data_IF_314346334093
#
_entry.id   IF_314346334093
#
_cell.length_a   1.000
_cell.length_b   1.000
_cell.length_c   1.000
_cell.angle_alpha   90.00
_cell.angle_beta   90.00
_cell.angle_gamma   90.00
#
_symmetry.space_group_name_H-M   'P 1'
#
loop_
_entity.id
_entity.type
_entity.pdbx_description
1 polymer ?
#
# COMPACT_ATOMS: atom_id res chain seq x y z
N UNK A 1 -11.11 0.38 35.30
CA UNK A 1 -11.19 1.61 35.56
C UNK A 1 -10.57 2.40 34.39
N UNK A 2 -10.64 2.80 33.21
CA UNK A 2 -9.64 3.87 32.59
C UNK A 2 -9.55 5.20 32.82
N UNK A 3 -7.65 5.23 33.06
CA UNK A 3 -7.71 6.61 33.81
C UNK A 3 -8.24 7.51 32.62
N UNK A 4 -8.60 8.90 32.74
CA UNK A 4 -8.55 9.83 31.97
C UNK A 4 -7.79 10.16 30.70
N UNK A 5 -8.05 9.80 29.71
CA UNK A 5 -7.13 9.94 28.54
C UNK A 5 -6.71 11.69 28.57
N UNK A 6 -5.35 11.59 28.82
CA UNK A 6 -4.57 12.63 28.54
C UNK A 6 -4.69 13.40 27.09
N UNK A 7 -5.44 14.50 27.40
CA UNK A 7 -6.70 15.25 26.01
C UNK A 7 -5.63 15.73 24.77
N UNK A 8 -4.58 15.22 24.81
CA UNK A 8 -3.10 15.95 24.12
C UNK A 8 -2.78 14.60 23.25
N UNK A 9 -3.34 14.50 22.06
CA UNK A 9 -2.54 13.39 21.40
C UNK A 9 -0.96 14.02 20.63
N UNK A 10 -0.92 15.44 21.01
CA UNK A 10 0.41 15.99 20.30
C UNK A 10 0.41 17.13 21.50
N UNK A 11 1.52 17.25 22.49
CA UNK A 11 1.68 18.93 22.87
C UNK A 11 1.38 19.68 22.16
N UNK A 12 0.25 21.03 22.59
CA UNK A 12 0.14 22.02 21.84
C UNK A 12 -0.80 22.58 21.04
N UNK A 13 -1.51 21.16 20.25
CA UNK A 13 -2.37 20.72 19.77
C UNK A 13 -3.59 20.61 20.58
N UNK A 14 -5.51 21.08 20.30
CA UNK A 14 -6.10 20.77 20.38
C UNK A 14 -6.95 19.55 19.85
N UNK A 15 -7.38 18.31 20.51
CA UNK A 15 -8.02 17.03 19.84
C UNK A 15 -8.88 16.83 20.72
N UNK A 16 -9.52 17.68 21.61
CA UNK A 16 -10.48 18.06 22.69
C UNK A 16 -11.58 16.91 22.02
N UNK A 17 -12.20 17.22 20.87
CA UNK A 17 -13.07 16.64 20.17
C UNK A 17 -12.82 15.48 19.36
N UNK A 18 -11.56 14.97 19.31
CA UNK A 18 -11.34 13.44 18.61
C UNK A 18 -11.35 12.53 19.68
N UNK A 19 -10.78 12.87 20.95
CA UNK A 19 -10.71 12.13 22.04
C UNK A 19 -11.73 11.80 22.89
N UNK A 20 -12.89 12.70 22.61
CA UNK A 20 -14.51 12.24 23.10
C UNK A 20 -15.27 11.66 22.00
N UNK A 21 -14.81 11.86 20.85
CA UNK A 21 -15.45 10.56 19.76
C UNK A 21 -14.96 9.27 19.63
N UNK A 22 -13.62 9.31 19.97
CA UNK A 22 -12.91 8.11 20.37
C UNK A 22 -13.33 7.51 21.55
N UNK A 23 -13.33 8.21 22.59
CA UNK A 23 -14.59 7.41 24.04
C UNK A 23 -15.83 7.13 23.75
N UNK A 24 -16.36 7.87 23.18
CA UNK A 24 -17.79 7.17 22.03
C UNK A 24 -17.66 6.03 21.57
N UNK A 25 -16.84 5.82 20.24
CA UNK A 25 -16.41 4.71 19.51
C UNK A 25 -16.23 3.79 20.26
N UNK A 26 -15.12 4.21 21.29
CA UNK A 26 -15.32 2.61 21.94
C UNK A 26 -16.18 2.48 22.57
N UNK A 27 -17.33 2.33 22.75
CA UNK A 27 -18.16 2.00 23.27
C UNK A 27 -19.24 1.24 22.58
N UNK A 28 -19.04 1.68 21.38
CA UNK A 28 -19.98 1.02 19.89
C UNK A 28 -19.17 0.35 19.41
N UNK A 29 -17.81 0.40 18.53
CA UNK A 29 -16.82 -0.15 18.18
C UNK A 29 -16.02 -0.63 18.93
N UNK A 30 -15.11 -1.92 18.66
CA UNK A 30 -14.20 -2.96 19.53
C UNK A 30 -12.91 -2.08 18.58
N UNK A 31 -12.23 -1.77 20.28
CA UNK A 31 -11.13 -0.71 19.89
C UNK A 31 -11.27 0.66 20.01
N UNK A 32 -12.51 1.00 19.20
CA UNK A 32 -12.93 2.30 18.58
C UNK A 32 -12.47 2.95 17.04
N UNK A 33 -12.36 1.58 16.51
CA UNK A 33 -11.84 1.63 15.07
C UNK A 33 -12.22 1.15 14.43
N UNK A 34 -12.54 0.93 13.07
CA UNK A 34 -12.86 -0.02 11.99
C UNK A 34 -11.69 -0.82 11.07
N UNK A 35 -10.88 0.00 11.51
CA UNK A 35 -9.17 -0.51 11.15
C UNK A 35 -8.17 -0.68 11.89
N UNK A 36 -7.41 -1.98 11.62
CA UNK A 36 -5.89 -1.97 13.14
C UNK A 36 -5.75 -0.73 12.21
N UNK A 37 -4.96 -0.48 11.32
CA UNK A 37 -4.08 0.62 10.44
C UNK A 37 -4.39 1.77 11.69
N UNK A 38 -5.56 2.14 12.18
CA UNK A 38 -6.15 3.12 12.57
C UNK A 38 -6.28 3.04 14.15
N UNK A 39 -5.73 1.70 14.70
CA UNK A 39 -6.10 1.71 16.32
C UNK A 39 -4.66 2.48 16.68
N UNK A 40 -4.69 2.62 18.26
CA UNK A 40 -3.76 2.86 19.15
C UNK A 40 -2.49 2.32 19.34
N UNK A 41 -2.73 1.03 19.00
CA UNK A 41 -1.39 0.11 19.18
C UNK A 41 -0.83 0.04 17.00
N UNK A 42 -1.43 0.68 16.21
CA UNK A 42 -0.83 0.79 15.23
C UNK A 42 -0.07 2.41 15.20
N UNK A 43 0.56 3.00 16.54
CA UNK A 43 0.63 4.23 16.58
C UNK A 43 -0.19 5.21 16.83
N UNK A 44 -1.22 5.42 16.44
CA UNK A 44 -2.28 6.32 17.19
C UNK A 44 -2.30 6.53 18.49
N UNK A 45 -1.18 7.26 18.84
CA UNK A 45 -1.70 7.04 20.88
C UNK A 45 -2.19 8.74 20.81
N UNK A 46 -2.49 9.18 22.08
CA UNK A 46 -3.19 8.27 22.61
C UNK A 46 -4.66 7.48 22.33
N UNK A 47 -5.10 7.94 20.73
CA UNK A 47 -6.15 8.01 20.13
C UNK A 47 -5.81 8.45 18.59
N UNK A 48 -6.28 7.88 17.63
CA UNK A 48 -6.29 9.01 16.43
C UNK A 48 -6.86 10.13 16.27
N UNK A 49 -6.77 10.98 15.02
CA UNK A 49 -7.93 12.01 14.46
C UNK A 49 -9.14 11.72 14.25
N UNK A 50 -9.93 12.17 14.77
CA UNK A 50 -11.42 12.12 13.99
C UNK A 50 -11.21 13.05 12.87
N UNK A 51 -11.70 12.52 11.59
CA UNK A 51 -11.41 13.98 10.66
C UNK A 51 -12.95 14.36 10.21
N UNK A 52 -12.92 15.60 9.95
CA UNK A 52 -14.26 16.33 9.83
C UNK A 52 -14.66 16.20 8.05
N UNK A 53 -13.47 16.52 7.13
CA UNK A 53 -13.61 17.11 5.86
C UNK A 53 -12.23 16.92 4.83
N UNK A 54 -12.14 16.44 3.88
CA UNK A 54 -10.33 17.04 2.97
C UNK A 54 -10.97 17.75 1.54
N UNK A 55 -10.15 18.04 1.19
CA UNK A 55 -10.19 19.01 -0.10
C UNK A 55 -8.30 19.08 -0.61
N UNK A 56 -8.28 18.28 -1.64
CA UNK A 56 -7.50 18.58 -2.60
C UNK A 56 -6.42 17.84 -1.77
N UNK A 57 -4.79 18.54 -1.29
CA UNK A 57 -4.16 17.93 -0.60
C UNK A 57 -4.17 18.18 1.05
N UNK A 58 -5.09 18.52 1.67
CA UNK A 58 -5.76 18.73 2.77
C UNK A 58 -7.15 17.94 3.30
N UNK A 59 -6.32 17.60 4.75
CA UNK A 59 -7.42 17.20 5.79
C UNK A 59 -8.02 18.51 6.69
N UNK A 60 -9.51 18.28 7.41
CA UNK A 60 -9.03 19.21 8.18
C UNK A 60 -10.08 18.36 9.41
N UNK A 61 -9.85 18.02 11.09
CA UNK A 61 -10.33 17.35 11.57
C UNK A 61 -11.17 18.05 12.22
N UNK A 62 -11.93 17.09 13.44
CA UNK A 62 -13.23 18.13 14.00
C UNK A 62 -12.76 18.90 15.21
N UNK A 63 -11.75 19.20 15.31
CA UNK A 63 -11.10 20.17 16.31
C UNK A 63 -10.45 21.35 15.59
N UNK A 64 -10.71 21.22 14.02
CA UNK A 64 -10.40 22.37 13.37
C UNK A 64 -9.42 22.77 12.92
N UNK A 65 -8.00 21.56 13.18
CA UNK A 65 -6.46 22.06 12.90
C UNK A 65 -6.57 21.23 10.96
N UNK A 66 -5.74 22.36 10.42
CA UNK A 66 -5.74 21.41 8.67
C UNK A 66 -4.68 21.15 8.55
N UNK A 67 -4.59 20.17 7.99
CA UNK A 67 -3.05 19.42 7.31
C UNK A 67 -2.69 19.08 5.90
N UNK A 68 -1.29 19.33 5.66
CA UNK A 68 -1.04 18.61 4.35
C UNK A 68 -0.98 17.58 4.52
N UNK A 69 -1.75 16.16 3.82
CA UNK A 69 -1.73 14.65 4.20
C UNK A 69 -1.24 14.22 3.25
N UNK A 70 -0.16 13.56 3.91
CA UNK A 70 0.76 12.79 2.94
C UNK A 70 0.67 11.03 2.95
N UNK A 71 -0.55 10.99 4.19
CA UNK A 71 -1.29 9.52 4.49
C UNK A 71 -2.08 9.46 3.29
N UNK A 72 -3.13 10.03 2.70
CA UNK A 72 -3.49 9.80 1.59
C UNK A 72 -4.45 8.39 1.42
N UNK A 73 -5.30 8.47 2.94
CA UNK A 73 -5.93 7.22 3.20
C UNK A 73 -5.76 6.05 2.87
N UNK A 74 -4.05 5.47 2.77
CA UNK A 74 -3.15 4.90 3.02
C UNK A 74 -3.12 4.58 1.33
N UNK A 75 -3.04 5.49 0.56
CA UNK A 75 -2.61 5.01 -0.93
C UNK A 75 -3.73 5.35 -2.04
N UNK A 76 -5.13 5.57 -1.53
CA UNK A 76 -5.92 5.27 -2.84
C UNK A 76 -6.15 6.84 -3.64
N UNK A 77 -6.37 7.54 -2.36
CA UNK A 77 -6.56 9.22 -3.00
C UNK A 77 -5.28 9.91 -3.59
N UNK A 78 -4.80 9.13 -4.79
CA UNK A 78 -3.89 9.92 -5.24
C UNK A 78 -4.48 11.42 -6.76
N UNK A 79 -5.59 11.44 -6.44
CA UNK A 79 -5.68 12.91 -7.20
C UNK A 79 -5.76 13.57 -5.63
N UNK A 80 -5.36 13.26 -4.32
CA UNK A 80 -6.13 14.09 -3.39
C UNK A 80 -7.41 13.91 -2.82
N UNK A 81 -8.39 14.63 -1.75
CA UNK A 81 -9.58 14.68 -1.29
C UNK A 81 -11.00 15.44 -2.51
N UNK A 82 -11.63 14.61 -2.53
CA UNK A 82 -12.42 15.02 -3.14
C UNK A 82 -12.26 15.79 -4.51
N UNK A 83 -11.72 14.80 -5.42
CA UNK A 83 -11.36 15.21 -7.19
C UNK A 83 -12.31 15.50 -7.81
N UNK A 84 -12.57 16.00 -8.31
CA UNK A 84 -13.90 16.73 -9.34
C UNK A 84 -14.30 15.86 -10.20
N UNK A 85 -13.72 15.34 -11.27
CA UNK A 85 -14.22 14.09 -12.19
C UNK A 85 -14.59 13.54 -11.71
N UNK A 86 -13.85 12.02 -10.62
CA UNK A 86 -14.31 11.60 -10.17
C UNK A 86 -15.63 11.69 -9.63
N UNK A 87 -15.75 12.75 -8.54
CA UNK A 87 -16.57 12.92 -8.23
C UNK A 87 -18.32 13.05 -8.71
N UNK A 88 -17.91 14.00 -9.62
CA UNK A 88 -18.89 14.31 -11.01
C UNK A 88 -19.54 13.07 -11.58
N UNK A 89 -18.53 11.96 -11.85
CA UNK A 89 -18.67 10.51 -12.45
C UNK A 89 -20.02 9.79 -11.42
N UNK A 90 -19.44 9.55 -10.42
CA UNK A 90 -20.41 9.34 -8.90
C UNK A 90 -21.55 9.46 -9.01
N UNK A 91 -21.44 10.95 -9.00
CA UNK A 91 -22.58 11.31 -8.47
C UNK A 91 -23.81 11.30 -9.45
N UNK A 92 -23.22 11.65 -10.77
CA UNK A 92 -23.98 11.62 -12.18
C UNK A 92 -24.47 9.88 -12.59
N UNK A 93 -23.60 8.80 -12.08
CA UNK A 93 -24.31 7.98 -11.92
C UNK A 93 -25.39 7.28 -11.41
N UNK A 94 -25.12 7.85 -9.87
CA UNK A 94 -25.87 7.25 -9.09
C UNK A 94 -27.58 8.36 -9.18
N UNK A 95 -27.37 9.35 -10.11
CA UNK A 95 -28.87 10.28 -10.16
C UNK A 95 -29.64 9.84 -11.74
N UNK A 96 -28.79 9.13 -12.67
CA UNK A 96 -29.09 8.40 -13.82
C UNK A 96 -29.36 7.07 -13.68
N UNK A 97 -28.66 6.41 -13.05
CA UNK A 97 -28.73 5.11 -13.72
C UNK A 97 -28.68 3.70 -12.08
N UNK A 98 -28.45 4.56 -11.32
CA UNK A 98 -28.57 3.50 -9.79
C UNK A 98 -27.46 2.99 -9.28
N UNK A 99 -27.05 2.42 -8.59
CA UNK A 99 -26.30 1.41 -7.87
C UNK A 99 -25.30 0.07 -8.22
N UNK A 100 -26.30 -1.14 -7.56
CA UNK A 100 -25.80 -2.42 -8.14
C UNK A 100 -27.20 -3.21 -9.09
N UNK A 101 -26.72 -3.84 -10.27
CA UNK A 101 -28.23 -5.20 -10.59
C UNK A 101 -27.79 -5.42 -10.59
N UNK A 102 -26.70 -6.69 -10.21
CA UNK A 102 -26.52 -7.92 -10.32
C UNK A 102 -26.03 -8.77 -11.97
N UNK A 103 -26.20 -7.34 -12.78
CA UNK A 103 -25.94 -7.92 -14.00
C UNK A 103 -25.03 -6.87 -14.70
N UNK A 104 -24.29 -7.66 -15.82
CA UNK A 104 -23.01 -6.73 -16.66
C UNK A 104 -23.50 -5.55 -16.89
N UNK A 105 -22.66 -4.59 -16.93
CA UNK A 105 -23.10 -2.91 -17.34
C UNK A 105 -21.93 -3.03 -18.57
N UNK A 106 -22.13 -2.20 -19.40
CA UNK A 106 -21.48 -1.80 -21.11
C UNK A 106 -19.66 -1.10 -19.79
N UNK A 107 -20.09 -0.27 -19.16
CA UNK A 107 -19.01 0.31 -18.23
C UNK A 107 -18.03 -0.64 -17.41
N UNK A 108 -18.11 -1.70 -17.37
CA UNK A 108 -17.41 -3.30 -17.07
C UNK A 108 -16.71 -3.29 -17.87
N UNK A 109 -17.12 -3.42 -19.14
CA UNK A 109 -15.82 -3.99 -20.66
C UNK A 109 -15.06 -2.87 -20.59
N UNK A 110 -15.77 -1.21 -20.66
CA UNK A 110 -15.05 -0.08 -21.30
C UNK A 110 -13.97 -0.16 -19.90
N UNK A 111 -13.98 -0.53 -18.41
CA UNK A 111 -12.92 -0.47 -17.73
C UNK A 111 -11.76 -1.01 -17.43
N UNK A 112 -12.60 -2.60 -18.38
CA UNK A 112 -11.46 -3.91 -18.53
C UNK A 112 -10.51 -2.88 -19.40
N UNK A 113 -11.02 -2.68 -20.58
CA UNK A 113 -10.38 -2.32 -21.76
C UNK A 113 -9.34 -1.17 -21.47
N UNK A 114 -9.30 -0.04 -20.62
CA UNK A 114 -8.40 1.02 -20.21
C UNK A 114 -7.59 0.55 -19.33
N UNK A 115 -7.63 -0.50 -18.68
CA UNK A 115 -6.50 -1.65 -17.87
C UNK A 115 -5.82 -2.38 -18.65
N UNK A 116 -6.62 -3.18 -19.84
CA UNK A 116 -5.81 -3.98 -20.57
C UNK A 116 -4.43 -3.01 -21.51
N UNK A 117 -5.39 -2.06 -21.80
CA UNK A 117 -4.72 -1.22 -22.69
C UNK A 117 -3.47 -0.39 -21.50
N UNK A 118 -3.76 -0.15 -20.75
CA UNK A 118 -2.39 0.52 -19.67
C UNK A 118 -1.01 -0.19 -18.89
N UNK A 119 -2.07 -1.73 -18.99
CA UNK A 119 -1.06 -2.22 -17.98
C UNK A 119 -0.32 -3.54 -18.94
N UNK A 120 0.88 -3.73 -19.01
CA UNK A 120 1.48 -4.69 -19.60
C UNK A 120 1.07 -6.29 -20.12
N UNK A 121 1.52 -6.37 -18.72
CA UNK A 121 1.09 -8.01 -18.12
C UNK A 121 -0.32 -8.32 -18.61
N UNK A 122 -1.34 -7.26 -18.73
CA UNK A 122 -3.32 -7.96 -18.41
C UNK A 122 -3.13 -8.23 -20.26
N UNK A 123 -3.57 -9.24 -20.56
CA UNK A 123 -4.21 -9.68 -21.66
C UNK A 123 -5.83 -9.69 -21.27
N UNK A 124 -6.36 -10.29 -19.87
CA UNK A 124 -7.68 -10.10 -19.23
C UNK A 124 -7.89 -9.85 -18.18
N UNK A 125 -8.93 -8.81 -17.73
CA UNK A 125 -8.94 -8.66 -16.24
C UNK A 125 -10.44 -9.16 -15.69
N UNK A 126 -10.27 -9.26 -14.30
CA UNK A 126 -11.84 -9.49 -13.44
C UNK A 126 -11.75 -8.59 -12.21
N UNK A 127 -12.52 -7.74 -12.41
CA UNK A 127 -12.88 -6.82 -11.02
C UNK A 127 -13.19 -7.29 -9.96
N UNK A 128 -13.40 -6.75 -8.78
CA UNK A 128 -13.51 -7.19 -7.56
C UNK A 128 -13.79 -6.15 -6.59
N UNK A 129 -13.94 -5.84 -5.32
CA UNK A 129 -13.87 -4.90 -4.15
C UNK A 129 -13.03 -4.36 -3.19
N UNK A 130 -12.18 -5.40 -3.66
CA UNK A 130 -10.73 -5.23 -2.46
C UNK A 130 -9.61 -5.91 -3.09
N UNK A 131 -8.47 -5.16 -2.37
CA UNK A 131 -7.19 -6.18 -2.84
C UNK A 131 -6.94 -7.45 -1.76
N UNK A 132 -7.56 -7.38 -0.82
CA UNK A 132 -8.12 -9.08 -0.13
C UNK A 132 -8.24 -10.16 -1.40
N UNK A 133 -9.66 -9.70 -2.15
CA UNK A 133 -10.33 -10.87 -3.04
C UNK A 133 -9.25 -11.07 -4.16
N UNK A 134 -8.41 -9.91 -4.33
CA UNK A 134 -7.82 -9.69 -5.91
C UNK A 134 -7.21 -10.84 -4.99
N UNK A 135 -5.90 -10.59 -4.03
CA UNK A 135 -4.80 -11.49 -3.74
C UNK A 135 -5.23 -13.18 -3.86
N UNK A 136 -6.49 -13.40 -2.48
CA UNK A 136 -6.86 -14.33 -2.86
C UNK A 136 -7.60 -15.43 -4.31
N UNK A 137 -7.75 -14.62 -5.20
CA UNK A 137 -8.41 -15.24 -6.47
C UNK A 137 -6.71 -15.32 -7.46
N UNK A 138 -5.90 -14.78 -7.42
CA UNK A 138 -4.82 -14.79 -8.00
C UNK A 138 -3.67 -16.02 -7.91
N UNK A 139 -3.90 -16.21 -6.48
CA UNK A 139 -3.27 -17.12 -5.58
C UNK A 139 -3.40 -18.72 -5.92
N UNK A 140 -5.15 -18.39 -6.26
CA UNK A 140 -6.17 -19.89 -6.05
C UNK A 140 -5.78 -19.98 -7.69
N UNK A 141 -6.18 -19.18 -8.30
CA UNK A 141 -6.04 -19.21 -10.19
C UNK A 141 -4.32 -19.62 -10.12
N UNK A 142 -3.21 -18.91 -9.46
CA UNK A 142 -2.12 -19.44 -9.52
C UNK A 142 -1.81 -21.03 -9.56
N UNK A 143 -2.47 -21.37 -8.40
CA UNK A 143 -2.51 -22.92 -7.82
C UNK A 143 -3.56 -23.80 -9.02
N UNK A 144 -4.50 -23.78 -9.12
CA UNK A 144 -4.57 -23.93 -10.48
C UNK A 144 -4.32 -24.75 -11.76
N UNK A 145 -3.49 -23.43 -11.99
CA UNK A 145 -3.01 -23.46 -13.44
C UNK A 145 -1.74 -23.87 -13.58
N UNK A 146 -0.50 -24.01 -12.30
CA UNK A 146 -0.08 -24.95 -12.07
C UNK A 146 0.00 -26.34 -11.29
N UNK A 147 -1.01 -26.45 -10.88
CA UNK A 147 -1.76 -28.22 -10.22
C UNK A 147 -0.29 -28.08 -8.92
N UNK A 148 0.00 -27.08 -8.60
CA UNK A 148 0.64 -27.11 -7.25
C UNK A 148 0.23 -25.96 -5.99
N UNK A 149 0.94 -26.63 -4.75
CA UNK A 149 0.14 -25.67 -3.55
C UNK A 149 0.84 -24.64 -3.28
N UNK A 150 2.44 -24.47 -3.12
CA UNK A 150 3.18 -23.85 -2.36
C UNK A 150 3.16 -22.46 -3.07
N UNK A 151 3.64 -20.83 -2.30
CA UNK A 151 3.32 -19.91 -2.16
C UNK A 151 4.54 -19.77 -1.68
N UNK A 152 5.37 -18.86 -2.67
CA UNK A 152 6.91 -17.96 -1.76
C UNK A 152 5.82 -16.65 -1.57
N UNK A 153 6.00 -16.27 -0.47
CA UNK A 153 6.22 -14.85 -0.24
C UNK A 153 6.98 -14.22 0.48
N UNK A 154 7.22 -13.07 1.20
CA UNK A 154 8.27 -12.03 1.37
C UNK A 154 8.16 -11.43 3.01
N UNK A 155 8.98 -11.60 3.86
CA UNK A 155 9.05 -10.93 5.18
C UNK A 155 8.44 -9.29 5.18
N UNK A 156 8.10 -9.04 5.92
CA UNK A 156 7.32 -7.65 5.85
C UNK A 156 6.83 -6.98 4.72
N UNK A 157 5.83 -7.77 3.73
CA UNK A 157 5.08 -7.30 2.98
C UNK A 157 3.58 -7.93 3.08
N UNK A 158 2.13 -7.14 2.50
CA UNK A 158 1.18 -7.04 3.18
C UNK A 158 -0.27 -7.10 1.69
N UNK A 159 -0.28 -8.77 2.05
CA UNK A 159 -1.37 -9.36 0.86
C UNK A 159 -2.87 -9.35 0.88
N UNK A 160 -3.45 -8.55 1.82
CA UNK A 160 -4.59 -8.41 2.55
C UNK A 160 -4.82 -9.63 3.78
N UNK A 161 -6.07 -9.90 4.06
CA UNK A 161 -6.49 -10.50 5.43
C UNK A 161 -6.48 -12.13 5.09
N UNK A 162 -6.83 -12.80 3.84
CA UNK A 162 -6.97 -14.25 3.91
C UNK A 162 -6.04 -15.09 4.69
N UNK A 163 -6.37 -16.12 5.32
CA UNK A 163 -5.08 -16.93 5.76
C UNK A 163 -4.39 -17.71 4.94
N UNK A 164 -4.64 -17.79 3.64
CA UNK A 164 -3.50 -18.13 2.72
C UNK A 164 -2.45 -17.35 2.54
N UNK A 165 -2.27 -15.53 2.99
CA UNK A 165 -1.86 -14.80 2.99
C UNK A 165 -1.16 -14.03 4.11
N UNK A 166 -1.52 -14.30 5.13
CA UNK A 166 -1.71 -13.37 6.29
C UNK A 166 -0.83 -13.89 7.43
N UNK A 167 0.34 -13.96 6.71
CA UNK A 167 2.03 -14.51 7.61
C UNK A 167 3.25 -13.58 7.73
N UNK A 168 3.56 -13.57 8.15
CA UNK A 168 4.54 -12.78 8.19
C UNK A 168 4.74 -11.42 7.95
N UNK A 169 3.97 -11.15 8.18
CA UNK A 169 3.95 -8.96 7.45
C UNK A 169 5.08 -8.28 7.73
N UNK A 170 4.25 -8.42 9.40
CA UNK A 170 5.99 -7.93 10.34
C UNK A 170 6.24 -8.96 11.32
N UNK A 171 7.09 -10.25 11.78
CA UNK A 171 7.56 -11.05 12.49
C UNK A 171 8.07 -10.37 13.44
N UNK A 172 7.94 -10.58 14.58
CA UNK A 172 8.74 -10.47 15.96
C UNK A 172 10.34 -11.20 15.42
N UNK A 173 11.42 -10.92 15.18
CA UNK A 173 12.77 -11.79 14.72
C UNK A 173 12.91 -13.21 15.42
N UNK A 174 13.05 -12.58 16.25
CA UNK A 174 13.15 -14.02 17.43
C UNK A 174 11.96 -15.11 17.22
N UNK A 175 11.09 -15.11 16.74
CA UNK A 175 10.19 -15.54 16.20
C UNK A 175 10.16 -16.39 14.60
N UNK A 176 10.63 -15.69 13.85
CA UNK A 176 10.91 -15.55 12.23
C UNK A 176 11.92 -16.73 11.60
N UNK A 177 12.58 -17.08 12.57
CA UNK A 177 13.48 -18.44 12.51
C UNK A 177 15.09 -17.41 11.91
N UNK A 178 16.00 -18.11 11.55
CA UNK A 178 17.11 -17.66 10.53
C UNK A 178 17.38 -17.17 9.46
N UNK A 179 18.25 -15.78 9.31
CA UNK A 179 18.01 -15.15 7.97
C UNK A 179 18.13 -15.86 6.65
N UNK A 180 18.55 -17.25 6.83
CA UNK A 180 18.56 -17.96 5.64
C UNK A 180 17.57 -19.06 5.02
N UNK A 181 16.78 -19.29 6.78
CA UNK A 181 15.93 -20.25 7.06
C UNK A 181 14.45 -19.79 7.56
N UNK A 182 13.80 -18.22 6.94
CA UNK A 182 12.89 -17.80 7.84
C UNK A 182 11.61 -18.84 7.49
N UNK A 183 11.05 -18.40 8.86
CA UNK A 183 9.27 -19.40 9.31
C UNK A 183 8.15 -18.91 9.58
N UNK A 184 7.13 -19.52 8.75
CA UNK A 184 5.70 -18.20 8.55
C UNK A 184 5.61 -18.40 9.89
N UNK A 185 5.18 -16.73 10.40
CA UNK A 185 4.63 -16.18 11.70
C UNK A 185 3.56 -15.49 11.58
N UNK A 186 1.80 -16.63 12.07
CA UNK A 186 0.83 -16.33 11.89
C UNK A 186 0.62 -14.75 12.31
N UNK A 187 -0.25 -13.90 11.94
CA UNK A 187 -0.49 -12.34 12.43
C UNK A 187 -1.30 -11.93 13.36
N UNK A 188 -1.45 -13.13 13.82
CA UNK A 188 -2.61 -13.06 15.02
C UNK A 188 -3.61 -14.60 15.64
N UNK A 189 -3.89 -14.63 16.63
CA UNK A 189 -4.62 -15.65 16.70
C UNK A 189 -5.60 -15.99 16.07
N UNK A 190 -6.00 -17.32 16.11
CA UNK A 190 -7.62 -17.73 15.02
C UNK A 190 -6.93 -18.43 13.47
N UNK A 191 -5.68 -17.68 13.20
CA UNK A 191 -5.49 -18.62 11.83
C UNK A 191 -5.46 -20.37 11.75
N UNK A 192 -5.79 -20.67 10.72
CA UNK A 192 -6.00 -22.26 10.62
C UNK A 192 -4.41 -23.21 11.07
N UNK A 193 -3.99 -23.88 11.47
CA UNK A 193 -3.35 -24.62 12.03
C UNK A 193 -2.66 -25.57 10.29
N UNK A 194 -2.00 -25.31 10.04
CA UNK A 194 -1.22 -26.45 8.35
C UNK A 194 -1.61 -25.13 7.19
N UNK A 195 -1.93 -24.37 7.09
CA UNK A 195 -2.10 -23.39 6.42
C UNK A 195 -0.29 -22.64 5.81
N UNK A 196 0.00 -22.68 6.68
CA UNK A 196 1.85 -22.42 6.71
C UNK A 196 2.97 -23.23 5.84
N UNK A 197 2.58 -24.71 5.59
CA UNK A 197 3.01 -25.89 5.21
C UNK A 197 2.76 -25.47 3.59
N UNK A 198 1.60 -24.87 3.25
CA UNK A 198 1.34 -24.23 1.70
C UNK A 198 2.03 -22.35 1.63
N UNK A 199 3.14 -22.16 2.16
CA UNK A 199 3.76 -20.78 2.46
C UNK A 199 5.38 -21.44 2.12
N UNK A 200 6.52 -20.37 1.81
CA UNK A 200 7.43 -20.45 1.80
C UNK A 200 7.72 -19.36 1.94
N UNK A 201 8.14 -18.51 3.28
CA UNK A 201 8.77 -17.52 3.67
C UNK A 201 9.76 -16.79 3.03
N UNK A 202 10.45 -15.77 2.53
CA UNK A 202 11.92 -15.76 2.19
C UNK A 202 11.86 -13.99 3.07
N UNK A 203 13.51 -13.46 2.98
CA UNK A 203 13.47 -11.92 2.93
C UNK A 203 13.85 -11.51 1.63
N UNK A 204 13.44 -10.40 1.20
CA UNK A 204 12.84 -9.82 0.16
C UNK A 204 14.81 -9.82 -0.13
N UNK A 205 14.67 -8.84 -1.73
CA UNK A 205 16.38 -8.52 -2.01
C UNK A 205 17.50 -9.58 -1.82
N UNK A 206 17.15 -11.00 -1.50
CA UNK A 206 17.92 -12.18 -1.57
C UNK A 206 17.81 -12.55 -2.69
N UNK A 207 18.54 -12.73 -3.68
CA UNK A 207 18.36 -13.02 -5.18
C UNK A 207 18.85 -14.72 -5.07
N UNK A 208 19.91 -15.10 -4.38
CA UNK A 208 20.73 -16.20 -4.10
C UNK A 208 19.79 -17.52 -3.54
N UNK A 209 19.11 -16.77 -2.70
CA UNK A 209 18.32 -17.47 -1.51
C UNK A 209 17.22 -18.10 -2.15
N UNK A 210 16.66 -17.13 -2.95
CA UNK A 210 15.21 -17.26 -4.11
C UNK A 210 15.94 -18.05 -4.85
N UNK A 211 16.79 -18.28 -5.54
CA UNK A 211 17.57 -19.08 -6.82
C UNK A 211 17.48 -20.65 -5.94
N UNK A 212 18.45 -20.71 -5.06
CA UNK A 212 18.19 -21.96 -4.22
C UNK A 212 17.46 -22.20 -3.38
N UNK A 213 16.06 -21.57 -3.13
CA UNK A 213 14.81 -22.17 -2.94
C UNK A 213 13.96 -23.01 -4.24
N UNK A 214 13.60 -21.94 -5.28
CA UNK A 214 13.56 -22.62 -6.48
C UNK A 214 14.12 -23.71 -6.99
N UNK A 215 15.19 -23.87 -6.99
CA UNK A 215 16.09 -25.13 -7.39
C UNK A 215 15.68 -26.31 -6.48
N UNK A 216 15.17 -25.95 -5.01
CA UNK A 216 15.12 -27.28 -4.04
C UNK A 216 13.73 -27.88 -4.57
N UNK A 217 12.68 -26.92 -4.75
CA UNK A 217 11.71 -26.83 -4.07
C UNK A 217 10.68 -26.56 -5.35
N UNK A 218 11.02 -26.14 -6.78
CA UNK A 218 10.10 -25.06 -7.50
C UNK A 218 9.09 -26.10 -7.98
N UNK A 219 9.07 -27.84 -7.78
CA UNK A 219 8.26 -28.60 -8.42
C UNK A 219 7.28 -28.10 -7.66
N UNK A 220 6.93 -27.91 -6.22
CA UNK A 220 5.83 -27.85 -5.18
C UNK A 220 5.61 -26.29 -5.35
N UNK A 221 6.24 -25.19 -6.23
CA UNK A 221 5.73 -23.59 -5.88
C UNK A 221 5.00 -23.49 -6.88
N UNK A 222 3.69 -23.37 -6.38
CA UNK A 222 2.55 -22.54 -7.58
C UNK A 222 2.78 -21.31 -7.82
N UNK A 223 3.73 -20.18 -7.36
CA UNK A 223 3.63 -18.42 -7.50
C UNK A 223 4.55 -17.89 -6.35
N UNK A 224 5.50 -17.08 -6.82
CA UNK A 224 5.81 -16.68 -6.15
C UNK A 224 4.87 -14.54 -5.94
N UNK A 225 4.81 -14.60 -5.30
CA UNK A 225 3.83 -13.31 -5.15
C UNK A 225 4.81 -12.25 -4.11
N UNK A 226 4.81 -11.13 -4.46
CA UNK A 226 5.74 -9.93 -4.02
C UNK A 226 4.78 -8.08 -4.30
N UNK A 227 5.07 -7.81 -3.56
CA UNK A 227 4.89 -6.44 -3.90
C UNK A 227 6.19 -6.04 -5.13
N UNK A 228 5.98 -5.22 -5.98
CA UNK A 228 7.44 -4.80 -6.57
C UNK A 228 8.17 -3.52 -6.28
N UNK A 229 7.58 -3.08 -5.16
CA UNK A 229 8.67 -1.91 -4.25
C UNK A 229 7.59 -2.54 -2.96
N UNK A 230 8.72 -2.79 -2.17
CA UNK A 230 7.68 -3.29 -0.67
C UNK A 230 7.46 -2.26 0.38
N UNK A 231 6.38 -1.75 -0.35
CA UNK A 231 5.29 -0.39 -0.05
C UNK A 231 4.78 -0.59 1.96
N UNK A 232 4.84 -1.60 2.31
CA UNK A 232 4.28 -2.32 3.32
C UNK A 232 5.64 -2.34 4.56
N UNK A 233 6.66 -1.97 3.96
CA UNK A 233 7.57 -1.50 5.13
C UNK A 233 8.60 -0.89 4.12
N UNK A 234 7.74 0.52 4.45
CA UNK A 234 8.63 1.81 4.74
C UNK A 234 9.39 1.77 2.94
N UNK A 235 8.53 1.40 2.02
CA UNK A 235 8.72 2.13 0.21
C UNK A 235 10.09 1.38 0.07
N UNK A 236 10.93 0.02 0.75
CA UNK A 236 12.22 -0.64 0.21
C UNK A 236 12.36 -0.99 -1.78
N UNK A 237 12.95 -0.38 -2.36
CA UNK A 237 13.42 -0.34 -3.73
C UNK A 237 14.06 -2.18 -3.78
N UNK A 238 13.58 -2.53 -5.14
CA UNK A 238 14.36 -3.62 -5.45
C UNK A 238 16.11 -3.49 -5.79
N UNK A 239 16.60 -4.31 -5.43
CA UNK A 239 17.86 -4.37 -5.53
C UNK A 239 18.65 -3.94 -7.08
N UNK A 240 19.37 -3.94 -8.03
CA UNK A 240 19.39 -3.97 -9.48
C UNK A 240 19.69 -5.60 -9.31
N UNK A 241 19.01 -6.24 -10.67
CA UNK A 241 18.64 -7.45 -11.20
C UNK A 241 17.99 -8.47 -10.40
N UNK A 242 17.51 -8.06 -9.18
CA UNK A 242 16.81 -8.84 -8.33
C UNK A 242 15.36 -9.28 -8.90
N UNK A 243 14.24 -8.22 -9.42
CA UNK A 243 13.25 -8.42 -10.13
C UNK A 243 13.72 -9.26 -11.64
N UNK A 244 14.43 -8.65 -11.75
CA UNK A 244 14.65 -9.62 -13.21
C UNK A 244 14.94 -11.55 -12.80
N UNK A 245 16.04 -11.70 -12.03
CA UNK A 245 16.41 -13.22 -11.61
C UNK A 245 14.94 -13.76 -11.14
N UNK A 246 13.85 -12.82 -10.60
CA UNK A 246 12.94 -13.20 -10.27
C UNK A 246 12.15 -13.82 -11.44
N UNK A 247 11.78 -12.37 -11.93
CA UNK A 247 11.22 -12.91 -13.87
C UNK A 247 11.84 -14.05 -14.04
N UNK A 248 13.23 -14.33 -14.37
CA UNK A 248 13.54 -15.40 -14.97
C UNK A 248 13.53 -16.49 -14.51
N UNK A 249 13.35 -16.49 -13.22
CA UNK A 249 13.52 -17.90 -12.41
C UNK A 249 12.47 -18.50 -12.23
N UNK A 250 11.14 -17.69 -11.64
CA UNK A 250 10.20 -18.19 -12.50
C UNK A 250 9.35 -18.64 -13.44
N UNK A 251 9.99 -18.28 -14.84
CA UNK A 251 9.92 -18.77 -15.89
C UNK A 251 10.42 -20.13 -15.86
N UNK A 252 11.78 -20.32 -15.92
CA UNK A 252 12.12 -21.44 -16.14
C UNK A 252 11.35 -22.20 -15.79
N UNK A 253 11.14 -22.24 -14.93
CA UNK A 253 10.46 -23.35 -13.63
C UNK A 253 8.64 -23.66 -13.78
N UNK A 254 8.28 -22.52 -14.63
CA UNK A 254 7.11 -22.39 -14.93
C UNK A 254 6.05 -22.17 -13.84
N UNK A 255 6.69 -21.47 -12.64
CA UNK A 255 5.85 -20.81 -11.74
C UNK A 255 5.33 -19.69 -11.84
N UNK A 256 4.39 -18.98 -11.25
CA UNK A 256 3.76 -18.23 -11.97
C UNK A 256 4.09 -16.75 -11.12
N UNK A 257 4.25 -15.72 -11.43
CA UNK A 257 5.05 -14.58 -10.83
C UNK A 257 3.82 -13.35 -10.60
N UNK A 258 3.57 -13.55 -9.39
CA UNK A 258 2.18 -12.28 -9.33
C UNK A 258 3.12 -11.10 -8.44
N UNK A 259 2.60 -9.86 -9.75
CA UNK A 259 2.77 -8.73 -8.90
C UNK A 259 1.56 -8.15 -7.58
N UNK A 260 1.95 -8.04 -6.78
CA UNK A 260 0.86 -7.09 -5.72
C UNK A 260 0.87 -5.12 -6.20
N UNK A 261 0.30 -5.13 -6.84
CA UNK A 261 0.13 -4.14 -6.74
C UNK A 261 -0.91 -2.98 -6.51
N UNK A 262 -1.73 -3.04 -5.37
CA UNK A 262 -2.52 -2.61 -4.81
C UNK A 262 -1.98 -0.98 -4.17
N UNK A 263 -0.44 -0.87 -4.16
CA UNK A 263 -0.24 0.33 -3.65
C UNK A 263 0.27 0.87 -5.46
N UNK A 264 0.86 0.56 -5.88
CA UNK A 264 1.98 0.90 -6.96
C UNK A 264 1.67 1.07 -8.53
N UNK A 265 0.44 0.15 -8.54
CA UNK A 265 -0.53 -0.11 -9.71
C UNK A 265 -0.93 1.36 -10.05
N UNK A 266 -0.89 2.27 -11.10
CA UNK A 266 -1.68 3.46 -11.42
C UNK A 266 -1.26 4.69 -10.09
N UNK A 267 -0.34 4.69 -9.37
CA UNK A 267 0.52 5.60 -8.70
C UNK A 267 1.70 5.24 -9.58
N UNK A 268 2.81 4.89 -9.28
CA UNK A 268 4.00 4.84 -10.53
C UNK A 268 4.13 5.26 -11.70
N UNK A 269 2.92 5.39 -12.50
CA UNK A 269 2.56 5.11 -13.71
C UNK A 269 1.27 4.75 -14.33
N UNK A 270 0.43 4.86 -15.71
CA UNK A 270 -0.37 4.56 -15.59
C UNK A 270 -0.44 2.93 -15.93
N UNK A 271 1.09 1.96 -16.15
CA UNK A 271 1.04 0.76 -16.37
C UNK A 271 1.43 0.46 -14.82
N UNK A 272 1.41 1.34 -13.43
CA UNK A 272 1.91 0.75 -12.39
C UNK A 272 3.69 0.32 -12.34
N UNK A 273 4.22 -0.24 -11.31
CA UNK A 273 5.60 -0.66 -11.08
C UNK A 273 5.86 -1.20 -12.35
N UNK A 274 5.67 -2.58 -12.21
CA UNK A 274 5.70 -3.60 -13.64
C UNK A 274 6.34 -2.44 -14.62
N UNK A 275 5.63 -1.58 -15.74
CA UNK A 275 6.19 -0.36 -16.57
C UNK A 275 7.73 0.14 -15.97
N UNK A 276 7.29 0.68 -14.98
CA UNK A 276 8.49 1.50 -14.61
C UNK A 276 9.82 1.07 -14.15
N UNK A 277 9.55 -0.23 -13.92
CA UNK A 277 10.87 -1.65 -13.61
C UNK A 277 11.07 -2.42 -14.77
N UNK A 278 10.24 -2.30 -15.98
CA UNK A 278 10.25 -2.75 -16.90
C UNK A 278 10.15 -4.64 -16.78
N UNK A 279 9.68 -4.86 -15.55
CA UNK A 279 9.40 -6.18 -15.47
C UNK A 279 8.06 -6.60 -15.68
N UNK A 280 7.77 -7.70 -16.52
CA UNK A 280 6.26 -8.39 -16.54
C UNK A 280 5.73 -9.71 -16.08
N UNK A 281 5.26 -9.66 -14.84
CA UNK A 281 4.60 -10.91 -14.33
C UNK A 281 2.89 -11.59 -14.74
N UNK A 282 3.05 -12.74 -14.15
CA UNK A 282 2.26 -13.31 -15.31
C UNK A 282 0.79 -12.82 -14.49
N UNK A 283 0.35 -12.71 -13.44
CA UNK A 283 -0.76 -12.15 -13.09
C UNK A 283 -0.12 -10.80 -12.13
N UNK A 284 -1.23 -9.79 -12.22
CA UNK A 284 -1.25 -8.54 -10.98
C UNK A 284 -1.98 -8.30 -10.42
N UNK A 285 -2.17 -7.48 -9.19
CA UNK A 285 -3.60 -7.50 -8.49
C UNK A 285 -3.39 -5.70 -8.34
N UNK A 286 -4.63 -5.22 -8.12
CA UNK A 286 -4.93 -3.77 -8.69
C UNK A 286 -5.81 -3.24 -7.36
N UNK A 287 -5.94 -2.21 -6.96
CA UNK A 287 -7.03 -1.54 -5.98
C UNK A 287 -6.16 0.12 -5.85
N UNK A 288 -6.76 0.78 -4.65
CA UNK A 288 -6.16 1.67 -4.15
C UNK A 288 -6.39 2.72 -4.97
N UNK A 289 -5.41 3.41 -5.80
CA UNK A 289 -5.29 4.38 -7.03
C UNK A 289 -5.72 3.75 -7.83
N UNK A 290 -6.43 2.79 -8.31
CA UNK A 290 -7.52 2.44 -9.30
C UNK A 290 -8.88 3.03 -9.15
N UNK A 291 -9.15 2.86 -7.95
CA UNK A 291 -10.40 3.70 -7.82
C UNK A 291 -10.70 5.17 -7.12
N UNK A 292 -9.58 5.65 -7.25
CA UNK A 292 -9.52 7.25 -6.70
C UNK A 292 -10.01 7.11 -5.83
N UNK A 293 -10.33 6.51 -4.56
CA UNK A 293 -10.93 6.84 -3.06
C UNK A 293 -12.05 5.86 -3.18
N UNK A 294 -12.65 5.11 -4.15
CA UNK A 294 -13.52 4.12 -4.02
C UNK A 294 -13.61 2.64 -4.08
N UNK A 295 -14.30 1.98 -3.34
CA UNK A 295 -13.79 0.44 -3.28
C UNK A 295 -14.04 -0.11 -4.75
N UNK A 296 -13.17 -0.57 -5.37
CA UNK A 296 -13.00 -1.36 -6.23
C UNK A 296 -11.32 -1.84 -6.40
N UNK A 297 -11.67 -3.28 -6.95
CA UNK A 297 -9.86 -3.85 -7.25
C UNK A 297 -10.10 -4.64 -8.50
N UNK A 298 -8.84 -5.22 -8.84
CA UNK A 298 -9.01 -5.69 -9.86
C UNK A 298 -7.75 -7.14 -9.72
N UNK A 299 -8.02 -7.92 -10.37
CA UNK A 299 -6.83 -9.36 -10.97
C UNK A 299 -7.05 -9.60 -12.48
N UNK A 300 -5.54 -9.14 -13.06
CA UNK A 300 -5.29 -9.33 -14.04
C UNK A 300 -4.13 -10.34 -14.56
N UNK A 301 -4.03 -10.62 -15.94
CA UNK A 301 -2.57 -11.33 -16.49
C UNK A 301 -3.22 -12.23 -17.57
N UNK A 302 -1.94 -13.13 -17.82
CA UNK A 302 -2.09 -13.78 -18.88
C UNK A 302 -3.37 -14.87 -19.54
N UNK A 303 -3.92 -14.28 -21.16
CA UNK A 303 -5.19 -15.05 -21.12
C UNK A 303 -5.17 -16.14 -20.77
N UNK A 304 -4.05 -17.48 -21.34
CA UNK A 304 -4.34 -18.37 -20.87
C UNK A 304 -4.39 -19.04 -19.14
N UNK A 305 -4.01 -18.47 -18.21
CA UNK A 305 -3.84 -18.51 -16.63
C UNK A 305 -5.57 -18.14 -16.57
N UNK A 306 -5.66 -17.25 -17.36
CA UNK A 306 -7.54 -16.24 -17.04
C UNK A 306 -8.41 -16.65 -17.53
N UNK A 307 -8.00 -18.12 -18.44
CA UNK A 307 -8.99 -19.02 -19.26
C UNK A 307 -9.52 -20.00 -18.46
N UNK A 308 -9.01 -19.90 -16.98
CA UNK A 308 -9.97 -20.75 -15.77
C UNK A 308 -10.74 -20.62 -15.46
N UNK A 309 -10.79 -18.90 -15.13
CA UNK A 309 -11.80 -18.33 -14.96
C UNK A 309 -13.04 -18.15 -15.86
N UNK A 310 -13.10 -18.19 -16.85
CA UNK A 310 -13.56 -18.06 -18.28
C UNK A 310 -14.31 -19.40 -18.30
N UNK A 311 -13.58 -20.20 -18.24
CA UNK A 311 -14.77 -21.71 -18.31
C UNK A 311 -15.07 -22.16 -17.13
N UNK A 312 -14.89 -21.07 -16.08
CA UNK A 312 -15.91 -21.48 -14.81
C UNK A 312 -14.94 -22.87 -13.83
N UNK A 313 -13.39 -22.96 -14.53
CA UNK A 313 -13.08 -23.83 -13.57
C UNK A 313 -12.84 -23.45 -12.03
N UNK A 314 -12.12 -22.12 -11.78
CA UNK A 314 -12.25 -21.30 -10.55
C UNK A 314 -12.96 -20.20 -10.56
N UNK A 315 -13.99 -20.07 -9.74
CA UNK A 315 -14.93 -19.21 -9.49
C UNK A 315 -14.50 -18.10 -8.82
N UNK A 316 -15.23 -17.24 -9.69
CA UNK A 316 -14.84 -15.69 -8.83
C UNK A 316 -16.13 -15.22 -8.94
N UNK A 317 -17.03 -14.89 -7.62
CA UNK A 317 -18.20 -13.84 -7.29
C UNK A 317 -18.13 -12.95 -6.18
N UNK A 318 -19.09 -12.11 -6.53
CA UNK A 318 -19.15 -11.58 -5.15
C UNK A 318 -20.49 -10.44 -5.99
N UNK A 319 -21.91 -10.00 -5.08
CA UNK A 319 -22.77 -9.37 -4.99
C UNK A 319 -22.33 -8.20 -5.69
N UNK A 320 -21.23 -7.62 -4.70
CA UNK A 320 -20.65 -5.84 -5.53
C UNK A 320 -19.59 -5.46 -6.08
N UNK A 321 -19.34 -7.27 -7.04
CA UNK A 321 -18.18 -7.00 -7.73
C UNK A 321 -18.55 -6.20 -9.33
N UNK A 322 -17.77 -5.32 -9.51
CA UNK A 322 -17.84 -4.35 -10.57
C UNK A 322 -19.27 -3.29 -10.07
N UNK A 323 -19.82 -2.86 -8.84
CA UNK A 323 -20.70 -2.02 -8.68
C UNK A 323 -20.11 -0.53 -9.67
N UNK A 324 -21.60 -0.40 -10.02
CA UNK A 324 -21.72 0.83 -11.16
C UNK A 324 -21.35 1.90 -10.55
N UNK A 325 -21.24 2.25 -9.41
CA UNK A 325 -20.01 3.47 -8.78
C UNK A 325 -19.61 3.45 -8.49
N UNK A 326 -18.72 1.88 -7.97
CA UNK A 326 -17.01 1.72 -8.22
C UNK A 326 -16.82 1.59 -9.40
N UNK A 327 -17.55 1.44 -10.29
CA UNK A 327 -16.63 1.35 -11.92
C UNK A 327 -16.67 2.64 -12.45
N UNK A 328 -17.73 3.53 -12.41
CA UNK A 328 -17.79 4.73 -12.55
C UNK A 328 -16.48 5.55 -12.35
N UNK A 329 -16.10 5.85 -10.78
CA UNK A 329 -15.10 6.07 -10.20
C UNK A 329 -14.03 5.98 -11.11
N UNK A 330 -13.78 4.11 -11.30
CA UNK A 330 -12.62 3.86 -11.79
C UNK A 330 -12.14 3.88 -13.18
N UNK A 331 -13.42 4.35 -13.70
CA UNK A 331 -13.43 5.02 -15.17
C UNK A 331 -13.22 6.17 -15.60
N UNK A 332 -13.51 6.93 -14.77
CA UNK A 332 -12.85 8.87 -14.52
C UNK A 332 -11.61 9.12 -13.60
N UNK A 333 -11.14 8.21 -13.38
CA UNK A 333 -9.88 8.08 -12.41
C UNK A 333 -8.74 7.41 -13.14
N UNK A 334 -9.27 6.57 -14.38
CA UNK A 334 -7.94 5.81 -15.50
C UNK A 334 -7.92 7.22 -16.38
N UNK A 335 -9.12 8.06 -16.80
CA UNK A 335 -9.18 8.68 -17.41
C UNK A 335 -8.43 10.05 -17.42
N UNK A 336 -8.59 10.19 -15.96
CA UNK A 336 -7.47 11.55 -15.21
C UNK A 336 -6.23 11.24 -15.67
N UNK A 337 -5.59 9.45 -15.29
CA UNK A 337 -4.45 9.47 -14.80
C UNK A 337 -3.53 9.26 -16.58
N UNK A 338 -4.74 9.32 -17.33
CA UNK A 338 -4.53 8.99 -19.09
C UNK A 338 -3.80 10.45 -19.80
N UNK A 339 -4.16 11.43 -18.72
CA UNK A 339 -3.79 12.88 -18.87
C UNK A 339 -2.64 13.23 -19.33
N UNK A 340 -2.02 14.01 -20.48
CA UNK A 340 -0.43 14.02 -20.76
C UNK A 340 0.09 14.92 -19.51
N UNK A 341 1.88 14.70 -19.40
CA UNK A 341 2.12 15.25 -18.23
C UNK A 341 2.20 14.83 -16.94
N UNK A 342 0.57 14.41 -16.99
CA UNK A 342 0.09 13.84 -15.41
C UNK A 342 1.35 13.74 -14.42
N UNK A 343 1.93 12.42 -14.63
CA UNK A 343 2.91 11.62 -14.14
C UNK A 343 4.32 12.35 -13.90
N UNK A 344 4.34 12.92 -15.25
CA UNK A 344 5.97 14.15 -15.00
C UNK A 344 5.60 15.37 -14.14
N UNK A 345 4.03 16.09 -13.52
CA UNK A 345 4.35 16.90 -12.69
C UNK A 345 4.24 16.02 -11.37
N UNK A 346 3.43 15.24 -11.23
CA UNK A 346 3.54 14.08 -9.86
C UNK A 346 5.10 14.24 -9.40
N UNK A 347 5.82 13.36 -10.68
CA UNK A 347 7.06 12.93 -9.98
C UNK A 347 8.14 14.38 -9.78
N UNK A 348 7.58 15.39 -10.36
CA UNK A 348 8.84 16.66 -10.21
C UNK A 348 8.28 17.16 -8.61
N UNK A 349 7.11 16.92 -8.23
CA UNK A 349 6.47 17.53 -6.81
C UNK A 349 7.00 16.23 -6.06
N UNK A 350 7.08 15.13 -6.02
CA UNK A 350 7.54 13.96 -5.50
C UNK A 350 9.29 14.30 -5.14
N UNK A 351 9.72 14.42 -6.09
CA UNK A 351 11.31 14.45 -6.46
C UNK A 351 11.83 15.55 -5.44
N UNK A 352 10.95 16.58 -5.57
CA UNK A 352 11.23 17.99 -4.53
C UNK A 352 11.08 17.41 -3.21
N UNK A 353 10.34 17.65 -3.19
CA UNK A 353 9.77 16.75 -1.26
C UNK A 353 10.93 15.96 -1.06
N UNK A 354 11.65 15.27 -1.75
CA UNK A 354 12.30 13.63 -1.28
C UNK A 354 13.65 14.27 -1.41
N UNK A 355 13.59 15.35 -2.30
CA UNK A 355 15.50 15.80 -1.87
C UNK A 355 15.78 16.83 -0.85
N UNK A 356 14.65 17.46 -0.75
CA UNK A 356 14.10 18.69 0.17
C UNK A 356 14.81 18.20 1.64
N UNK A 357 13.63 16.46 1.32
CA UNK A 357 14.03 15.89 3.05
C UNK A 357 15.26 15.50 3.20
N UNK A 358 15.69 14.82 2.20
CA UNK A 358 17.38 14.02 2.53
C UNK A 358 18.22 15.27 2.68
N UNK A 359 17.76 16.55 2.16
CA UNK A 359 18.74 17.48 1.86
C UNK A 359 18.69 18.30 3.93
N UNK A 360 17.17 18.63 4.53
CA UNK A 360 17.36 18.76 5.35
C UNK A 360 17.54 18.03 6.82
N UNK A 361 17.59 16.57 6.46
CA UNK A 361 18.02 16.01 7.52
C UNK A 361 19.45 15.89 7.70
N UNK A 362 19.95 15.97 6.26
CA UNK A 362 21.78 16.19 5.91
C UNK A 362 22.45 17.12 6.99
N UNK A 363 21.84 18.64 6.40
CA UNK A 363 22.30 19.60 7.27
C UNK A 363 22.02 19.48 9.00
N UNK A 364 20.98 18.88 9.67
CA UNK A 364 20.84 18.95 10.57
C UNK A 364 21.67 17.39 11.25
N UNK A 365 22.64 16.63 10.47
CA UNK A 365 23.19 16.03 11.10
C UNK A 365 22.91 14.45 11.22
N UNK A 366 21.46 14.54 11.05
CA UNK A 366 20.83 13.44 11.80
C UNK A 366 20.97 11.86 11.22
N UNK A 367 21.27 10.85 11.65
CA UNK A 367 21.13 9.56 11.53
C UNK A 367 20.39 9.38 10.37
N UNK A 368 19.95 9.89 8.89
CA UNK A 368 18.56 9.30 8.36
C UNK A 368 18.69 9.88 6.90
N UNK A 369 17.77 8.62 5.91
CA UNK A 369 18.08 9.04 4.32
C UNK A 369 16.62 9.04 4.35
N UNK A 370 16.33 9.59 2.75
CA UNK A 370 15.24 9.70 2.83
C UNK A 370 14.91 8.43 0.98
N UNK A 371 14.24 7.45 1.24
CA UNK A 371 14.18 6.64 -0.36
C UNK A 371 12.40 6.86 -0.78
N UNK A 372 12.76 6.83 -1.83
CA UNK A 372 11.27 6.28 -2.90
C UNK A 372 11.63 6.54 -4.17
N UNK A 373 10.71 6.18 -5.12
CA UNK A 373 9.79 5.84 -5.79
C UNK A 373 8.89 6.56 -6.87
N UNK A 374 9.37 7.63 -7.06
CA UNK A 374 8.17 9.02 -8.11
C UNK A 374 7.38 9.21 -6.48
N UNK A 375 5.70 8.82 -6.43
CA UNK A 375 4.88 9.69 -5.33
C UNK A 375 4.62 8.60 -4.27
N UNK A 376 5.73 7.63 -3.99
CA UNK A 376 6.14 7.16 -2.87
C UNK A 376 7.40 7.21 -2.01
N UNK A 377 7.20 7.18 -1.12
CA UNK A 377 9.05 8.17 -0.38
C UNK A 377 8.58 7.46 0.95
N UNK A 378 9.34 7.22 1.96
CA UNK A 378 9.61 7.28 3.21
C UNK A 378 10.85 7.57 3.98
N UNK A 379 10.83 8.58 5.58
CA UNK A 379 12.40 8.54 5.66
C UNK A 379 12.75 7.46 6.66
N UNK A 380 13.60 7.28 6.92
CA UNK A 380 14.89 6.04 7.44
C UNK A 380 15.55 7.03 8.36
N UNK A 381 15.12 6.98 9.84
CA UNK A 381 16.11 6.87 10.73
C UNK A 381 17.00 5.83 10.88
N UNK A 382 18.75 6.00 10.29
CA UNK A 382 18.79 4.33 10.41
C UNK A 382 20.71 4.61 10.14
N UNK A 383 21.92 4.39 9.94
CA UNK A 383 22.89 4.60 10.35
C UNK A 383 23.18 3.76 9.08
N UNK A 384 22.58 2.68 8.58
CA UNK A 384 23.02 1.78 7.54
C UNK A 384 21.63 1.97 6.37
N UNK A 385 21.79 1.24 5.18
CA UNK A 385 20.74 0.68 4.44
C UNK A 385 19.70 0.07 4.87
N UNK A 386 18.93 -0.08 4.28
CA UNK A 386 17.75 -0.85 4.89
C UNK A 386 17.07 -1.88 3.35
N UNK A 387 17.70 -2.98 3.23
CA UNK A 387 16.98 -3.71 2.06
C UNK A 387 16.22 -4.51 2.28
N UNK A 388 15.30 -5.13 3.41
CA UNK A 388 14.98 -6.27 3.82
C UNK A 388 13.86 -5.13 4.98
N UNK A 389 12.62 -6.45 5.81
CA UNK A 389 12.23 -5.51 6.45
C UNK A 389 13.04 -6.36 7.99
N UNK A 390 13.90 -7.52 8.16
CA UNK A 390 14.98 -7.63 9.10
C UNK A 390 16.19 -6.59 8.99
N UNK A 391 16.98 -6.18 7.83
CA UNK A 391 17.52 -4.87 8.24
C UNK A 391 16.55 -3.86 8.69
N UNK A 392 15.39 -3.45 8.23
CA UNK A 392 14.36 -2.39 9.07
C UNK A 392 14.22 -2.81 10.56
N UNK A 393 13.83 -3.64 10.77
CA UNK A 393 13.83 -4.17 12.39
C UNK A 393 15.51 -4.21 13.18
N UNK A 394 16.20 -4.17 12.86
CA UNK A 394 17.64 -4.34 13.52
C UNK A 394 18.28 -2.87 13.38
N UNK A 395 18.03 -2.02 12.40
CA UNK A 395 18.90 -0.90 12.21
C UNK A 395 17.85 0.60 12.07
N UNK A 396 16.88 0.61 11.76
CA UNK A 396 15.71 1.46 11.84
C UNK A 396 15.45 1.89 13.91
N UNK A 397 15.60 2.97 13.82
CA UNK A 397 15.46 4.16 14.66
C UNK A 397 13.91 4.50 15.15
N UNK A 398 12.99 3.64 15.41
CA UNK A 398 11.02 3.75 15.64
C UNK A 398 11.53 4.70 16.87
N UNK A 399 12.20 5.00 17.41
CA UNK A 399 11.66 5.81 18.54
C UNK A 399 12.16 7.76 17.75
N UNK A 400 13.07 7.83 17.44
CA UNK A 400 13.25 9.20 16.46
C UNK A 400 12.59 9.15 15.68
N UNK A 401 11.63 7.97 14.89
CA UNK A 401 10.83 8.72 13.95
C UNK A 401 9.52 8.80 14.35
N UNK A 402 8.68 7.98 15.24
CA UNK A 402 8.20 8.47 16.32
C UNK A 402 8.36 10.29 16.69
N UNK A 403 9.23 10.39 17.49
CA UNK A 403 9.51 12.22 17.71
C UNK A 403 9.36 12.70 16.47
N UNK A 404 9.68 12.19 15.57
CA UNK A 404 10.00 13.21 13.90
C UNK A 404 8.33 13.45 13.55
N UNK A 405 7.36 12.44 13.45
CA UNK A 405 6.15 12.26 13.46
C UNK A 405 5.75 13.05 14.40
N UNK A 406 5.60 12.83 15.51
CA UNK A 406 4.74 13.71 16.42
C UNK A 406 5.13 15.33 15.99
N UNK A 407 6.29 15.95 16.11
CA UNK A 407 6.83 17.13 15.74
C UNK A 407 6.51 17.75 14.17
N UNK A 408 6.23 16.84 13.39
CA UNK A 408 5.15 17.18 12.24
C UNK A 408 4.03 17.28 11.70
N UNK A 409 3.72 16.45 12.30
CA UNK A 409 1.66 16.54 12.35
C UNK A 409 1.68 17.85 13.49
N UNK A 410 2.52 18.36 14.51
CA UNK A 410 1.87 19.23 15.51
C UNK A 410 1.97 20.74 14.87
N UNK A 411 2.73 20.51 13.00
CA UNK A 411 3.25 21.48 12.08
C UNK A 411 2.16 21.07 11.18
N UNK A 412 1.23 20.48 11.19
CA UNK A 412 0.26 20.69 10.40
C UNK A 412 0.72 19.60 8.90
N UNK A 413 1.64 18.49 9.46
CA UNK A 413 2.14 17.73 8.11
C UNK A 413 1.86 16.34 8.31
N UNK A 414 0.74 15.50 8.11
CA UNK A 414 -0.04 14.40 8.53
C UNK A 414 0.74 13.10 7.64
N UNK A 415 1.49 12.39 8.48
CA UNK A 415 1.62 10.95 7.93
C UNK A 415 1.30 9.82 8.55
N UNK A 416 1.44 8.82 8.35
CA UNK A 416 1.33 7.37 9.22
C UNK A 416 2.09 7.50 10.19
N UNK A 417 2.34 7.46 11.90
CA UNK A 417 3.48 7.39 12.74
C UNK A 417 3.74 6.36 12.88
N UNK A 418 4.16 5.45 11.94
CA UNK A 418 4.65 4.07 12.22
C UNK A 418 5.00 4.13 10.62
N UNK A 419 6.94 3.82 11.02
CA UNK A 419 7.63 3.68 10.08
C UNK A 419 7.74 3.01 9.23
N UNK A 420 7.00 1.86 8.99
CA UNK A 420 6.50 0.83 8.13
C UNK A 420 5.63 1.43 6.75
N UNK A 421 4.95 2.49 6.98
CA UNK A 421 4.34 2.98 6.11
C UNK A 421 5.14 4.20 5.31
N UNK A 422 3.77 4.14 4.17
CA UNK A 422 4.80 5.77 3.03
C UNK A 422 4.29 6.49 3.33
N UNK A 423 5.00 7.73 2.59
CA UNK A 423 4.72 8.96 2.80
C UNK A 423 3.97 9.04 1.14
N UNK A 424 2.92 9.31 0.64
CA UNK A 424 2.35 9.22 -0.56
C UNK A 424 2.01 10.82 -0.86
N UNK A 425 2.53 11.36 -2.11
CA UNK A 425 1.87 12.58 -2.76
C UNK A 425 1.30 12.37 -4.24
N UNK A 426 -0.07 12.99 -3.64
CA UNK A 426 -1.09 13.20 -4.77
C UNK A 426 -0.45 14.54 -6.29
N UNK A 427 -1.66 14.05 -6.95
CA UNK A 427 -1.72 15.32 -7.62
C UNK A 427 -2.39 16.94 -7.35
N UNK A 428 -3.02 16.75 -6.43
CA UNK A 428 -3.18 17.75 -5.75
C UNK A 428 -2.59 18.86 -5.14
N UNK A 429 -1.15 18.01 -4.43
CA UNK A 429 -0.21 18.74 -4.08
C UNK A 429 0.64 19.55 -4.56
N UNK A 430 1.18 20.37 -4.04
CA UNK A 430 1.87 21.97 -4.45
C UNK A 430 3.01 21.88 -4.18
N UNK A 431 3.94 22.44 -5.08
CA UNK A 431 5.19 23.43 -4.52
C UNK A 431 5.25 24.30 -3.14
N UNK A 432 3.61 24.58 -2.95
CA UNK A 432 3.63 25.55 -1.92
C UNK A 432 3.68 24.51 -0.68
N UNK A 433 3.01 23.49 -0.94
CA UNK A 433 2.57 22.14 0.26
C UNK A 433 4.09 21.73 0.62
N UNK A 434 5.13 21.74 -0.99
CA UNK A 434 5.86 21.13 0.08
C UNK A 434 7.03 22.14 0.42
N UNK A 435 6.93 23.29 0.24
CA UNK A 435 7.66 24.31 0.60
C UNK A 435 7.42 24.44 2.48
N UNK A 436 6.12 24.63 2.42
CA UNK A 436 5.60 24.76 3.96
C UNK A 436 5.69 23.14 4.45
N UNK A 437 6.34 21.79 3.69
CA UNK A 437 6.55 20.13 4.23
C UNK A 437 7.81 20.58 5.49
N UNK A 438 9.03 21.52 3.85
CA UNK A 438 10.26 21.57 4.50
C UNK A 438 10.71 22.42 4.89
N UNK A 439 9.52 23.53 5.70
CA UNK A 439 9.93 24.28 6.37
C UNK A 439 9.58 24.01 8.12
N UNK A 440 8.08 23.20 8.14
CA UNK A 440 7.98 22.43 9.25
C UNK A 440 9.22 21.02 9.55
N UNK A 441 9.86 20.21 7.98
CA UNK A 441 10.55 19.69 8.16
C UNK A 441 11.82 20.04 9.47
N UNK A 442 12.90 21.21 8.83
CA UNK A 442 13.83 22.07 9.63
C UNK A 442 13.61 22.23 11.06
N UNK A 443 12.36 22.75 10.93
CA UNK A 443 12.18 22.68 12.75
C UNK A 443 12.64 21.86 13.55
N UNK A 444 11.74 20.80 13.03
CA UNK A 444 11.63 19.38 13.47
C UNK A 444 13.22 18.86 14.01
N UNK A 445 13.86 18.97 12.85
CA UNK A 445 14.83 18.02 12.57
C UNK A 445 16.04 18.54 13.62
N UNK A 446 16.00 20.55 13.52
CA UNK A 446 16.30 20.86 14.69
C UNK A 446 16.57 20.72 16.15
N UNK A 447 15.20 20.03 16.45
CA UNK A 447 15.01 20.30 17.90
C UNK A 447 15.13 18.54 17.76
N UNK A 448 15.16 17.47 16.87
CA UNK A 448 15.42 16.34 16.97
C UNK A 448 17.01 16.54 17.39
N UNK A 449 17.60 17.22 16.82
CA UNK A 449 19.63 17.06 16.95
C UNK A 449 19.99 17.83 17.86
N UNK A 450 19.27 18.60 19.12
CA UNK A 450 19.18 19.47 20.13
C UNK A 450 19.15 17.74 21.24
N UNK A 451 18.72 17.21 21.40
CA UNK A 451 17.72 16.11 21.86
C UNK A 451 18.69 14.89 21.95
N UNK A 452 19.56 14.55 20.68
CA UNK A 452 20.24 13.64 21.07
C UNK A 452 21.90 13.67 21.17
#
# INVERSE_FOLDING_TARGET
MMTAIDARLIAGMNTTGSAGLFEAACRVIPGGVNSTARATWAGWTPYPLFVESGQGSRLRDVDGNEYIDYLLGLGPMIFGHRPARVTEAVVDFIQKRGTVFALPTADEARLAEKIIAAVPSVDQVRLCNTGTEAVLYATRLARAFTKRSKIIRFEGMYHGFSDGVYWSKHPAIAKAGPDDHPVAVAQGPGMPKGVEENLIILPWNDAQLLADTIEREGDNIAAVLTEPVMCNTGCILPQPGYLEAMRELTQRRGIVLIFDEVITGFRLGLGGAQARLGIRPDLSVFAKGLGGGFPVAAMGGRADIMALVANGTVSMAGTYTANGIAVAAANAALDELATPGLYARLDAVSDELRLGLAQVLREANLPAYVVGLGPLMQVWFATQPIHNYRDAERHADQEIFRRWWEGMLARGVLFHPGAYENLFVSTAHTHADVAATLAAARQVAATLARGA
#
